data_IF_311737099565
#
_entry.id   IF_311737099565
#
_cell.length_a   1.000
_cell.length_b   1.000
_cell.length_c   1.000
_cell.angle_alpha   90.00
_cell.angle_beta   90.00
_cell.angle_gamma   90.00
#
_symmetry.space_group_name_H-M   'P 1'
#
loop_
_entity.id
_entity.type
_entity.pdbx_description
1 polymer ?
#
# COMPACT_ATOMS: atom_id res chain seq x y z
N UNK A 1 -11.30 2.01 -17.65
CA UNK A 1 -9.30 2.19 -17.32
C UNK A 1 -8.63 2.80 -18.04
N UNK A 2 -8.08 3.68 -17.31
CA UNK A 2 -6.92 4.99 -17.87
C UNK A 2 -5.86 4.50 -18.31
N UNK A 3 -5.13 3.55 -17.70
CA UNK A 3 -3.61 3.44 -17.74
C UNK A 3 -3.42 1.98 -16.94
N UNK A 4 -2.86 0.54 -17.29
CA UNK A 4 -2.35 -0.56 -16.67
C UNK A 4 -0.61 -0.73 -16.24
N UNK A 5 -0.30 -0.36 -14.67
CA UNK A 5 0.90 -0.44 -14.24
C UNK A 5 0.92 -1.80 -13.93
N UNK A 6 2.45 -2.76 -14.36
CA UNK A 6 2.62 -4.07 -14.02
C UNK A 6 4.14 -4.19 -13.80
N UNK A 7 4.32 -5.02 -12.95
CA UNK A 7 5.79 -5.83 -12.55
C UNK A 7 5.77 -7.14 -12.87
N UNK A 8 5.86 -7.77 -13.97
CA UNK A 8 6.04 -8.85 -14.07
C UNK A 8 7.36 -9.51 -13.69
N UNK A 9 7.77 -10.57 -12.80
CA UNK A 9 8.85 -11.19 -12.22
C UNK A 9 9.42 -10.57 -11.32
N UNK A 10 9.04 -9.66 -10.77
CA UNK A 10 9.92 -8.69 -9.58
C UNK A 10 9.43 -8.72 -8.41
N UNK A 11 10.37 -9.32 -7.48
CA UNK A 11 9.97 -9.21 -6.07
C UNK A 11 8.94 -7.76 -5.43
N UNK A 12 8.14 -8.23 -4.98
CA UNK A 12 7.36 -6.94 -4.57
C UNK A 12 7.80 -6.70 -2.86
N UNK A 13 8.66 -7.22 -2.40
CA UNK A 13 9.71 -6.60 -1.54
C UNK A 13 10.46 -5.31 -1.45
N UNK A 14 10.37 -4.58 -2.73
CA UNK A 14 11.12 -3.25 -3.10
C UNK A 14 10.41 -2.61 -3.71
N UNK A 15 10.26 -0.99 -3.42
CA UNK A 15 9.48 0.24 -4.57
C UNK A 15 10.53 0.34 -5.67
N UNK A 16 11.63 -0.42 -5.97
CA UNK A 16 12.65 -0.48 -6.96
C UNK A 16 12.03 -1.22 -8.49
N UNK A 17 10.57 -0.99 -8.68
CA UNK A 17 9.83 -1.34 -9.61
C UNK A 17 9.46 -0.12 -10.53
N UNK A 18 9.58 -0.56 -12.21
CA UNK A 18 8.84 0.15 -12.96
C UNK A 18 7.71 0.81 -13.19
N UNK A 19 7.10 -0.10 -12.80
CA UNK A 19 5.27 -0.11 -12.58
C UNK A 19 4.53 0.82 -11.90
N UNK A 20 5.15 0.50 -10.65
CA UNK A 20 4.40 0.91 -9.23
C UNK A 20 5.35 2.74 -9.30
N UNK A 21 6.77 2.67 -10.02
CA UNK A 21 7.35 4.12 -10.36
C UNK A 21 6.51 5.15 -11.52
N UNK A 22 5.92 4.69 -12.28
CA UNK A 22 5.43 5.13 -13.62
C UNK A 22 4.06 5.42 -12.75
N UNK A 23 3.10 4.65 -11.81
CA UNK A 23 1.54 5.12 -11.43
C UNK A 23 2.20 5.50 -10.59
N UNK A 24 2.93 5.96 -9.50
CA UNK A 24 3.36 7.25 -8.65
C UNK A 24 3.45 8.79 -9.17
N UNK A 25 4.59 8.50 -10.42
CA UNK A 25 4.46 10.03 -11.20
C UNK A 25 3.00 10.10 -12.03
N UNK A 26 2.77 9.43 -12.88
CA UNK A 26 1.24 9.67 -13.19
C UNK A 26 -0.04 10.22 -11.90
N UNK A 27 0.16 9.84 -11.06
CA UNK A 27 -0.11 9.97 -9.78
C UNK A 27 -0.63 11.17 -9.17
N UNK A 28 1.34 11.52 -9.44
CA UNK A 28 1.64 13.06 -8.94
C UNK A 28 1.17 13.83 -10.57
N UNK A 29 1.52 13.50 -11.54
CA UNK A 29 0.44 14.39 -12.54
C UNK A 29 -0.94 14.59 -12.48
N UNK A 30 -1.29 13.97 -11.90
CA UNK A 30 -2.75 13.52 -12.01
C UNK A 30 -3.60 13.02 -12.89
N UNK A 31 -3.05 12.11 -13.38
CA UNK A 31 -3.51 11.50 -14.61
C UNK A 31 -4.89 10.66 -14.54
N UNK A 32 -4.97 10.22 -13.61
CA UNK A 32 -6.25 9.58 -12.32
C UNK A 32 -6.53 10.16 -10.82
N UNK A 33 -7.22 9.68 -10.73
CA UNK A 33 -8.06 9.80 -9.32
C UNK A 33 -8.29 8.79 -8.39
N UNK A 34 -7.55 7.35 -9.32
CA UNK A 34 -8.08 6.17 -8.41
C UNK A 34 -7.12 5.34 -8.95
N UNK A 35 -6.72 4.40 -7.34
CA UNK A 35 -5.88 2.62 -7.95
C UNK A 35 -6.59 2.01 -7.94
N UNK A 36 -6.78 0.81 -8.55
CA UNK A 36 -7.64 -0.26 -8.80
C UNK A 36 -6.50 -1.63 -8.56
N UNK A 37 -6.38 -2.00 -7.31
CA UNK A 37 -5.83 -3.52 -7.34
C UNK A 37 -6.37 -4.84 -6.71
N UNK A 38 -6.02 -5.81 -6.98
CA UNK A 38 -6.83 -7.19 -6.50
C UNK A 38 -6.58 -7.15 -4.56
N UNK A 39 -5.39 -6.90 -4.21
CA UNK A 39 -5.43 -6.88 -2.46
C UNK A 39 -3.84 -5.77 -2.68
N UNK A 40 -3.95 -5.02 -0.95
CA UNK A 40 -2.60 -4.40 -0.96
C UNK A 40 -1.55 -5.09 -1.04
N UNK A 41 -1.27 -6.13 -0.47
CA UNK A 41 -0.04 -7.43 -1.25
C UNK A 41 0.55 -6.75 -2.22
N UNK A 42 -0.52 -6.80 -3.28
CA UNK A 42 0.00 -6.45 -4.63
C UNK A 42 0.59 -5.32 -5.09
N UNK A 43 0.66 -4.60 -4.12
CA UNK A 43 0.79 -3.04 -4.30
C UNK A 43 2.27 -2.68 -3.53
N UNK A 44 2.72 -3.59 -2.44
CA UNK A 44 3.89 -4.22 -1.85
C UNK A 44 3.82 -4.83 -0.63
N UNK A 45 4.83 -6.06 -0.44
CA UNK A 45 4.46 -6.98 0.47
C UNK A 45 5.30 -6.33 1.64
N UNK A 46 5.83 -5.27 1.42
CA UNK A 46 6.64 -4.69 2.71
C UNK A 46 6.30 -3.53 3.34
N UNK A 47 6.14 -2.99 4.16
CA UNK A 47 4.52 -2.55 5.03
C UNK A 47 5.07 -0.80 4.71
N UNK A 48 6.15 -0.54 5.18
CA UNK A 48 7.05 0.95 5.22
C UNK A 48 6.72 1.22 3.60
N UNK A 49 7.36 0.40 2.69
CA UNK A 49 6.32 0.69 1.29
C UNK A 49 5.15 1.02 1.20
N UNK A 50 4.32 0.03 1.42
CA UNK A 50 3.06 0.12 1.43
C UNK A 50 2.26 1.57 1.97
N UNK A 51 2.92 1.54 3.02
CA UNK A 51 2.78 3.16 3.87
C UNK A 51 2.95 4.32 2.94
N UNK A 52 4.26 4.34 2.63
CA UNK A 52 5.02 5.62 1.67
C UNK A 52 4.19 4.84 0.51
N UNK A 53 3.49 4.29 -0.03
CA UNK A 53 2.35 4.40 -1.37
C UNK A 53 1.52 5.30 -1.17
N UNK A 54 0.43 4.65 -0.04
CA UNK A 54 -0.40 5.29 0.25
C UNK A 54 -0.48 6.34 0.56
N UNK A 55 1.02 7.22 1.35
CA UNK A 55 1.07 8.56 1.67
C UNK A 55 1.30 9.51 0.55
N UNK A 56 2.11 8.98 -0.64
CA UNK A 56 2.45 9.68 -1.46
C UNK A 56 1.01 9.67 -2.61
N UNK A 57 0.04 8.33 -2.40
CA UNK A 57 -1.15 8.85 -3.64
C UNK A 57 -2.07 9.32 -3.18
N UNK A 58 -2.43 9.40 -1.36
CA UNK A 58 -3.25 10.13 -0.86
C UNK A 58 -2.76 11.91 -1.07
N UNK A 59 -1.45 12.17 -0.79
CA UNK A 59 -0.82 13.72 -1.04
C UNK A 59 -1.25 13.59 -2.44
N UNK A 60 -1.49 12.95 -3.39
CA UNK A 60 -1.88 13.42 -5.22
C UNK A 60 -3.19 13.31 -5.32
N UNK A 61 -4.24 12.73 -3.74
CA UNK A 61 -5.65 13.22 -4.08
C UNK A 61 -6.25 11.68 -4.90
N UNK A 62 -5.17 11.00 -4.61
CA UNK A 62 -5.39 9.67 -5.14
C UNK A 62 -6.12 8.60 -4.51
N UNK A 63 -7.29 7.97 -4.84
CA UNK A 63 -7.69 6.82 -3.81
C UNK A 63 -7.13 5.51 -3.67
N UNK A 64 -7.10 4.50 -3.44
CA UNK A 64 -7.06 3.47 -3.44
C UNK A 64 -7.83 2.08 -3.30
N UNK A 65 -8.64 1.65 -4.23
CA UNK A 65 -9.41 0.41 -3.72
C UNK A 65 -9.10 -1.14 -4.00
N UNK A 66 -9.29 -1.85 -3.17
CA UNK A 66 -8.78 -3.42 -3.27
C UNK A 66 -10.30 -4.03 -3.74
N UNK A 67 -10.21 -5.12 -4.76
CA UNK A 67 -10.99 -6.34 -4.50
C UNK A 67 -11.58 -7.11 -3.22
N UNK A 68 -10.17 -6.73 -2.30
CA UNK A 68 -10.30 -7.53 -0.85
C UNK A 68 -10.69 -7.10 -0.19
N UNK A 69 -10.50 -5.89 0.38
CA UNK A 69 -10.73 -4.83 1.15
C UNK A 69 -11.33 -3.57 1.15
N UNK A 70 -11.94 -3.21 -0.68
CA UNK A 70 -12.85 -2.18 -0.95
C UNK A 70 -12.07 -0.64 -0.93
N UNK A 71 -12.45 0.57 0.16
CA UNK A 71 -11.55 1.64 0.01
C UNK A 71 -10.71 1.70 1.40
N UNK A 72 -9.47 1.72 0.30
CA UNK A 72 -8.00 1.76 1.49
C UNK A 72 -8.05 2.87 2.06
N UNK A 73 -8.19 2.86 3.39
CA UNK A 73 -7.70 3.74 4.18
C UNK A 73 -6.72 3.72 5.73
N UNK A 74 -6.24 4.95 6.25
CA UNK A 74 -5.01 4.99 7.61
C UNK A 74 -5.69 3.99 8.17
N UNK A 75 -6.62 2.59 8.18
CA UNK A 75 -6.95 1.64 9.38
C UNK A 75 -6.16 0.29 8.51
N UNK A 76 -6.04 0.11 7.13
CA UNK A 76 -5.69 -0.84 6.54
C UNK A 76 -4.25 -0.46 6.45
N UNK A 77 -3.64 0.90 6.13
CA UNK A 77 -2.13 0.56 6.25
C UNK A 77 -1.78 0.81 7.89
N UNK A 78 -2.35 1.65 8.61
CA UNK A 78 -1.92 1.94 9.97
C UNK A 78 -1.73 0.72 11.11
N UNK A 79 -2.35 -0.12 10.89
CA UNK A 79 -2.89 -1.15 11.83
C UNK A 79 -1.62 -1.96 11.90
N UNK A 80 -0.18 -1.81 11.22
CA UNK A 80 0.71 -2.75 11.55
C UNK A 80 1.21 -1.78 13.14
N UNK A 81 0.96 -0.72 12.96
CA UNK A 81 1.96 0.29 14.19
C UNK A 81 0.77 -0.46 15.54
N UNK A 82 -0.38 -0.87 15.55
CA UNK A 82 -1.49 -1.05 16.98
C UNK A 82 -1.21 -2.04 16.97
N UNK A 83 -0.80 -3.18 15.63
CA UNK A 83 -0.86 -5.04 16.27
C UNK A 83 0.46 -5.03 16.57
N UNK A 84 1.71 -4.54 16.43
CA UNK A 84 2.88 -4.32 16.94
C UNK A 84 2.50 -3.79 18.65
N UNK A 85 2.01 -3.02 18.66
CA UNK A 85 1.50 -2.54 20.56
C UNK A 85 0.53 -3.48 21.10
N UNK A 86 -0.38 -3.89 20.24
CA UNK A 86 -0.81 -5.59 20.67
C UNK A 86 -0.34 -6.85 20.99
N UNK A 87 0.64 -7.16 19.71
CA UNK A 87 1.41 -8.03 19.93
C UNK A 87 3.04 -8.33 21.39
N UNK A 88 3.18 -6.75 21.19
CA UNK A 88 4.07 -6.65 22.29
C UNK A 88 3.78 -6.62 23.72
N UNK A 89 1.96 -6.21 24.07
CA UNK A 89 1.42 -6.40 25.16
C UNK A 89 1.33 -8.08 25.54
N UNK A 90 0.68 -8.56 24.57
CA UNK A 90 0.19 -10.28 24.50
C UNK A 90 1.79 -10.74 25.09
N UNK A 91 2.73 -10.58 24.43
CA UNK A 91 3.92 -11.13 24.68
C UNK A 91 4.48 -11.02 26.17
N UNK A 92 4.33 -9.77 26.59
CA UNK A 92 4.43 -9.25 28.25
C UNK A 92 3.49 -10.21 29.08
N UNK A 93 2.41 -10.16 28.38
CA UNK A 93 1.24 -11.46 29.08
C UNK A 93 1.92 -12.60 29.40
N UNK A 94 2.03 -13.23 28.25
CA UNK A 94 2.64 -14.75 27.75
C UNK A 94 3.74 -15.14 28.38
N UNK A 95 5.01 -14.31 29.18
CA UNK A 95 5.97 -14.12 30.02
C UNK A 95 6.08 -14.14 31.24
N UNK A 96 5.17 -14.14 31.76
CA UNK A 96 4.71 -13.97 33.37
C UNK A 96 4.10 -15.26 33.78
#
# INVERSE_FOLDING_TARGET
>A
MVETYSDRAISGASLIRSGIQSLLADAQGRRFDMVLSEALDRISRDQEDVAGVFKRLRFADVSIFTLSEGEINELHVGLKGTMNALFLKDLALKTR
#
